data_IF_489564997218
#
_entry.id   IF_489564997218
#
_cell.length_a   1.000
_cell.length_b   1.000
_cell.length_c   1.000
_cell.angle_alpha   90.00
_cell.angle_beta   90.00
_cell.angle_gamma   90.00
#
_symmetry.space_group_name_H-M   'P 1'
#
loop_
_entity.id
_entity.type
_entity.pdbx_description
1 polymer ?
#
# COMPACT_ATOMS: atom_id res chain seq x y z
N UNK A 1 -36.39 -1.39 -105.86
CA UNK A 1 -35.41 -2.27 -104.88
C UNK A 1 -34.20 -1.60 -104.31
N UNK A 2 -34.76 -0.29 -103.98
CA UNK A 2 -33.72 0.84 -103.10
C UNK A 2 -34.15 1.95 -102.27
N UNK A 3 -34.18 1.58 -100.87
CA UNK A 3 -34.56 2.29 -100.02
C UNK A 3 -33.16 3.68 -99.61
N UNK A 4 -34.35 4.51 -99.82
CA UNK A 4 -33.50 6.08 -99.66
C UNK A 4 -33.37 6.66 -97.91
N UNK A 5 -31.93 7.11 -98.36
CA UNK A 5 -31.58 8.14 -97.25
C UNK A 5 -32.19 9.20 -97.90
N UNK A 6 -31.94 11.04 -96.65
CA UNK A 6 -32.41 11.02 -95.64
C UNK A 6 -32.57 12.41 -95.38
N UNK A 7 -33.82 12.63 -94.43
CA UNK A 7 -33.79 14.36 -93.55
C UNK A 7 -34.37 13.80 -92.58
N UNK A 8 -33.81 14.36 -91.44
CA UNK A 8 -34.76 15.05 -90.29
C UNK A 8 -33.57 16.18 -89.38
N UNK A 9 -33.86 17.03 -89.20
CA UNK A 9 -33.16 18.22 -88.19
C UNK A 9 -33.42 18.01 -86.23
N UNK A 10 -32.18 18.42 -86.84
CA UNK A 10 -32.27 19.43 -84.55
C UNK A 10 -33.74 19.27 -83.71
N UNK A 11 -33.09 18.90 -82.32
CA UNK A 11 -32.57 19.15 -81.30
C UNK A 11 -34.15 20.44 -80.43
N UNK A 12 -34.04 19.24 -79.56
CA UNK A 12 -34.60 19.92 -78.51
C UNK A 12 -34.50 19.36 -76.85
N UNK A 13 -33.73 19.92 -75.58
CA UNK A 13 -34.14 19.70 -74.32
C UNK A 13 -33.77 18.29 -73.67
N UNK A 14 -32.48 18.25 -72.65
CA UNK A 14 -32.72 18.52 -71.03
C UNK A 14 -32.83 17.17 -70.50
N UNK A 15 -31.64 16.56 -69.94
CA UNK A 15 -31.54 15.85 -68.45
C UNK A 15 -30.58 15.97 -67.81
N UNK A 16 -30.34 16.51 -66.97
CA UNK A 16 -29.68 16.72 -65.57
C UNK A 16 -28.20 16.16 -65.22
N UNK A 17 -27.28 17.09 -64.72
CA UNK A 17 -25.89 16.52 -64.53
C UNK A 17 -26.23 15.99 -62.51
N UNK A 18 -25.74 14.88 -62.62
CA UNK A 18 -25.42 13.87 -61.58
C UNK A 18 -23.82 14.45 -61.27
N UNK A 19 -23.67 15.04 -60.31
CA UNK A 19 -22.47 15.57 -59.50
C UNK A 19 -22.03 14.36 -59.01
N UNK A 20 -20.81 13.53 -59.48
CA UNK A 20 -19.94 12.53 -58.70
C UNK A 20 -19.55 13.26 -57.33
N UNK A 21 -20.23 12.70 -56.26
CA UNK A 21 -19.82 13.56 -54.82
C UNK A 21 -18.22 12.08 -54.27
N UNK A 22 -16.93 12.76 -54.71
CA UNK A 22 -16.23 11.99 -54.54
C UNK A 22 -15.70 11.87 -52.56
N UNK A 23 -16.34 11.38 -51.96
CA UNK A 23 -15.95 10.67 -50.41
C UNK A 23 -14.42 11.04 -50.40
N UNK A 24 -13.92 12.75 -50.14
CA UNK A 24 -12.59 12.35 -49.64
C UNK A 24 -12.85 11.80 -47.54
N UNK A 25 -12.33 11.13 -47.67
CA UNK A 25 -12.33 10.04 -46.25
C UNK A 25 -11.56 11.70 -45.56
N UNK A 26 -12.48 12.45 -44.70
CA UNK A 26 -11.77 13.34 -43.53
C UNK A 26 -10.33 12.44 -42.87
N UNK A 27 -9.46 12.85 -42.53
CA UNK A 27 -8.27 11.61 -41.92
C UNK A 27 -9.39 12.12 -40.86
N UNK A 28 -9.84 11.06 -39.84
CA UNK A 28 -10.41 11.46 -38.61
C UNK A 28 -8.90 11.25 -37.67
N UNK A 29 -8.87 12.41 -37.11
CA UNK A 29 -7.94 12.56 -36.30
C UNK A 29 -7.78 11.70 -35.08
N UNK A 30 -7.01 10.46 -34.90
CA UNK A 30 -7.48 9.51 -34.35
C UNK A 30 -7.86 9.98 -33.03
N UNK A 31 -9.00 9.59 -31.79
CA UNK A 31 -9.27 9.60 -31.10
C UNK A 31 -8.01 10.01 -30.35
N UNK A 32 -7.77 11.32 -29.57
CA UNK A 32 -6.92 11.53 -28.58
C UNK A 32 -7.93 10.17 -27.07
N UNK A 33 -7.15 8.79 -27.45
CA UNK A 33 -7.68 7.56 -26.40
C UNK A 33 -7.26 8.72 -24.71
N UNK A 34 -8.00 9.13 -24.69
CA UNK A 34 -8.01 9.89 -23.47
C UNK A 34 -7.80 8.62 -22.10
N UNK A 35 -6.78 8.03 -22.50
CA UNK A 35 -6.27 7.27 -20.65
C UNK A 35 -7.20 7.17 -19.72
N UNK A 36 -7.85 6.50 -19.10
CA UNK A 36 -9.24 6.39 -18.32
C UNK A 36 -8.42 6.66 -17.24
N UNK A 37 -7.76 7.98 -17.08
CA UNK A 37 -7.05 8.62 -15.62
C UNK A 37 -7.02 7.84 -14.82
N UNK A 38 -5.41 7.22 -14.78
CA UNK A 38 -5.45 6.19 -13.73
C UNK A 38 -5.56 6.64 -12.41
N UNK A 39 -5.89 5.94 -11.50
CA UNK A 39 -7.06 5.72 -10.11
C UNK A 39 -6.00 7.16 -9.35
N UNK A 40 -4.26 6.95 -9.54
CA UNK A 40 -3.29 8.06 -9.01
C UNK A 40 -3.94 9.91 -9.37
N UNK A 41 -3.98 9.84 -10.61
CA UNK A 41 -4.32 11.12 -11.49
C UNK A 41 -5.84 11.51 -11.07
N UNK A 42 -6.22 10.71 -10.84
CA UNK A 42 -7.81 10.47 -10.73
C UNK A 42 -7.86 11.34 -9.30
N UNK A 43 -7.37 11.03 -8.23
CA UNK A 43 -7.31 11.34 -6.87
C UNK A 43 -6.17 12.77 -7.29
N UNK A 44 -5.46 12.95 -7.69
CA UNK A 44 -4.66 14.36 -8.29
C UNK A 44 -5.34 15.21 -8.86
N UNK A 45 -6.50 14.57 -9.70
CA UNK A 45 -7.24 15.58 -9.93
C UNK A 45 -8.36 16.36 -9.25
N UNK A 46 -9.24 15.24 -8.14
CA UNK A 46 -10.30 15.71 -7.28
C UNK A 46 -9.99 16.28 -5.83
N UNK A 47 -8.52 16.02 -5.51
CA UNK A 47 -7.62 16.66 -3.95
C UNK A 47 -7.22 17.72 -4.37
N UNK A 48 -6.77 18.22 -5.40
CA UNK A 48 -6.03 19.51 -5.92
C UNK A 48 -4.23 18.83 -5.61
N UNK A 49 -4.44 17.65 -5.98
CA UNK A 49 -3.13 17.02 -5.50
C UNK A 49 -1.61 17.53 -5.97
N UNK A 50 -1.57 18.46 -6.70
CA UNK A 50 -0.28 19.13 -7.50
C UNK A 50 -0.01 20.06 -6.29
N UNK A 51 -0.92 20.92 -5.37
CA UNK A 51 -0.98 21.83 -4.14
C UNK A 51 -0.77 21.24 -3.17
N UNK A 52 -1.39 19.80 -2.89
CA UNK A 52 -1.16 18.98 -1.45
C UNK A 52 0.67 18.11 -1.55
N UNK A 53 0.38 17.68 -2.30
CA UNK A 53 1.53 16.61 -2.68
C UNK A 53 3.02 17.78 -3.81
N UNK A 54 2.52 18.52 -4.67
CA UNK A 54 3.51 19.19 -5.39
C UNK A 54 3.63 17.85 -6.50
N UNK A 55 5.00 18.18 -7.76
CA UNK A 55 5.11 17.79 -8.67
C UNK A 55 5.34 16.23 -8.80
N UNK A 56 5.31 15.09 -9.32
CA UNK A 56 6.10 14.23 -9.30
C UNK A 56 7.41 13.73 -9.36
N UNK A 57 8.29 13.14 -8.66
CA UNK A 57 9.38 12.71 -8.61
C UNK A 57 9.98 11.44 -8.98
N UNK A 58 9.06 10.86 -9.22
CA UNK A 58 8.96 9.16 -9.68
C UNK A 58 8.09 9.00 -10.48
N UNK A 59 8.50 7.54 -11.71
CA UNK A 59 7.60 7.01 -12.04
C UNK A 59 6.77 6.48 -10.79
N UNK A 60 5.46 5.60 -11.46
CA UNK A 60 4.77 4.72 -10.36
C UNK A 60 5.48 3.32 -10.33
N UNK A 61 5.37 2.88 -9.21
CA UNK A 61 6.62 1.50 -9.21
C UNK A 61 5.69 0.94 -8.23
N UNK A 62 5.75 -0.89 -8.55
CA UNK A 62 4.52 -1.58 -7.62
C UNK A 62 4.97 -2.18 -5.99
N UNK A 63 4.71 -2.07 -5.77
CA UNK A 63 4.23 -1.93 -3.96
C UNK A 63 3.95 -3.48 -3.01
N UNK A 64 3.50 -3.80 -3.91
CA UNK A 64 2.93 -5.18 -3.31
C UNK A 64 1.85 -5.74 -5.16
N UNK A 65 1.28 -7.09 -4.83
CA UNK A 65 0.62 -7.69 -6.25
C UNK A 65 -0.42 -6.65 -6.94
N UNK A 66 -1.67 -6.01 -6.05
CA UNK A 66 -2.37 -5.20 -6.23
C UNK A 66 -2.17 -3.60 -5.54
N UNK A 67 -0.78 -3.29 -5.45
CA UNK A 67 -0.28 -2.45 -4.80
C UNK A 67 0.73 -1.26 -5.65
N UNK A 68 0.82 0.05 -5.68
CA UNK A 68 1.39 1.04 -6.47
C UNK A 68 1.84 1.91 -5.38
N UNK A 69 2.69 2.75 -5.80
CA UNK A 69 3.28 4.01 -4.72
C UNK A 69 3.66 4.97 -6.25
N UNK A 70 3.79 6.44 -5.81
CA UNK A 70 4.26 7.43 -6.37
C UNK A 70 5.03 8.38 -5.69
N UNK A 71 6.18 8.68 -6.04
CA UNK A 71 6.91 9.98 -5.18
C UNK A 71 6.54 11.06 -5.60
N UNK A 72 6.28 12.28 -4.78
CA UNK A 72 5.91 13.30 -5.13
C UNK A 72 7.15 14.70 -3.99
N UNK A 73 6.85 15.66 -4.17
CA UNK A 73 7.96 16.84 -4.10
C UNK A 73 7.27 16.37 -2.41
N UNK A 74 6.27 16.93 -1.70
CA UNK A 74 5.10 17.07 -0.43
C UNK A 74 5.27 15.43 0.57
N UNK A 75 5.39 14.43 -0.70
CA UNK A 75 4.49 13.23 0.13
C UNK A 75 4.79 12.32 -1.12
N UNK A 76 3.90 11.09 -0.60
CA UNK A 76 3.56 9.53 -1.40
C UNK A 76 2.30 9.27 -1.80
N UNK A 77 1.56 8.90 -2.85
CA UNK A 77 0.30 8.60 -3.40
C UNK A 77 0.47 7.28 -3.26
N UNK A 78 -0.79 6.47 -2.36
CA UNK A 78 -0.91 5.24 -2.87
C UNK A 78 -2.04 5.00 -3.30
N UNK A 79 -1.68 3.70 -4.38
CA UNK A 79 -2.64 2.91 -4.85
C UNK A 79 -3.38 1.46 -4.93
N UNK A 80 -4.00 1.36 -3.66
CA UNK A 80 -4.13 -0.22 -2.82
C UNK A 80 -5.37 -0.67 -2.91
N UNK A 81 -5.82 -1.69 -2.62
CA UNK A 81 -6.97 -2.24 -2.40
C UNK A 81 -8.14 -1.79 -2.25
N UNK A 82 -7.66 -1.23 -0.85
CA UNK A 82 -8.61 -0.34 0.25
C UNK A 82 -9.06 1.17 -0.49
N UNK A 83 -8.13 1.66 -1.55
CA UNK A 83 -7.94 2.79 -2.42
C UNK A 83 -6.96 3.71 -2.65
N UNK A 84 -7.26 4.99 -2.91
CA UNK A 84 -6.34 5.82 -3.38
C UNK A 84 -5.68 6.81 -1.92
N UNK A 85 -4.72 7.16 -1.52
CA UNK A 85 -4.63 7.65 0.00
C UNK A 85 -3.12 8.19 -0.77
N UNK A 86 -2.64 9.46 -0.28
CA UNK A 86 -1.67 10.71 -0.12
C UNK A 86 -0.94 10.45 1.60
N UNK A 87 -0.01 10.31 1.35
CA UNK A 87 0.66 10.13 2.83
C UNK A 87 1.54 11.79 2.74
N UNK A 88 1.41 12.83 3.15
CA UNK A 88 2.03 13.98 2.73
C UNK A 88 2.56 14.78 3.76
N UNK A 89 3.17 15.65 3.74
CA UNK A 89 3.93 17.38 4.77
C UNK A 89 4.19 16.53 6.09
N UNK A 90 4.38 16.89 7.16
CA UNK A 90 4.86 16.27 8.34
C UNK A 90 4.38 14.63 8.95
N UNK A 91 3.22 14.50 8.13
CA UNK A 91 2.45 13.12 8.67
C UNK A 91 3.52 11.87 7.83
N UNK A 92 4.24 12.54 6.79
CA UNK A 92 4.46 11.95 5.58
C UNK A 92 6.05 11.74 5.82
N UNK A 93 7.05 12.80 6.75
CA UNK A 93 7.82 13.01 7.19
C UNK A 93 7.92 12.01 8.68
N UNK A 94 7.04 12.39 9.35
CA UNK A 94 7.25 10.95 10.55
C UNK A 94 6.92 9.36 10.00
N UNK A 95 6.03 9.09 9.12
CA UNK A 95 6.01 8.09 8.71
C UNK A 95 7.01 7.09 7.79
N UNK A 96 8.02 8.12 7.32
CA UNK A 96 9.41 7.97 6.43
C UNK A 96 10.29 7.22 7.57
N UNK A 97 10.38 8.30 8.73
CA UNK A 97 11.09 8.09 9.51
C UNK A 97 11.01 6.79 10.53
N UNK A 98 9.48 6.55 10.79
CA UNK A 98 9.20 5.48 11.25
C UNK A 98 9.09 3.97 10.75
N UNK A 99 10.03 3.80 9.35
CA UNK A 99 10.05 2.96 8.43
C UNK A 99 8.94 2.47 6.97
N UNK A 100 8.28 3.81 6.96
CA UNK A 100 7.11 3.53 6.10
C UNK A 100 6.12 2.73 6.22
N UNK A 101 6.05 2.09 4.79
CA UNK A 101 5.26 1.28 4.82
C UNK A 101 5.15 -0.21 5.07
N UNK A 102 6.66 -0.78 5.27
CA UNK A 102 7.20 -1.63 5.80
C UNK A 102 6.79 -1.75 7.40
N UNK A 103 6.75 -0.74 8.33
CA UNK A 103 6.40 -0.66 9.30
C UNK A 103 4.89 -0.10 10.16
N UNK A 104 4.39 0.47 9.07
CA UNK A 104 2.85 0.60 9.79
C UNK A 104 1.96 0.70 8.49
N UNK A 105 2.62 -0.38 7.53
CA UNK A 105 1.56 -1.05 6.75
C UNK A 105 1.33 0.22 5.66
N UNK A 106 -0.11 0.21 4.42
CA UNK A 106 -0.46 1.27 3.53
C UNK A 106 -1.05 2.52 4.09
N UNK A 107 -1.21 3.32 3.89
CA UNK A 107 -2.33 4.29 4.09
C UNK A 107 -3.63 3.59 3.91
N UNK A 108 -4.88 3.84 5.22
CA UNK A 108 -6.13 3.62 4.71
C UNK A 108 -7.41 4.64 5.16
N UNK A 109 -6.87 6.12 5.17
CA UNK A 109 -7.46 6.67 4.76
C UNK A 109 -6.70 8.00 4.83
N UNK A 110 -7.62 9.17 4.59
CA UNK A 110 -6.68 10.49 4.28
C UNK A 110 -6.53 10.55 5.85
N UNK A 111 -5.89 12.35 5.37
CA UNK A 111 -5.13 12.78 7.09
C UNK A 111 -6.10 13.71 7.10
N UNK A 112 -6.60 13.81 8.41
CA UNK A 112 -7.31 14.21 8.95
C UNK A 112 -6.74 15.15 10.45
N UNK A 113 -7.33 16.13 11.03
CA UNK A 113 -6.93 16.90 12.22
C UNK A 113 -7.94 17.05 13.31
N UNK A 114 -7.56 16.37 14.21
CA UNK A 114 -8.23 16.11 15.48
C UNK A 114 -8.83 17.23 16.32
N UNK A 115 -9.43 16.97 17.25
CA UNK A 115 -10.50 18.94 17.47
C UNK A 115 -8.46 19.25 18.83
N UNK A 116 -7.77 18.37 18.93
CA UNK A 116 -6.86 19.06 19.81
C UNK A 116 -5.66 20.17 18.76
N UNK A 117 -6.06 19.65 17.33
CA UNK A 117 -4.92 20.60 16.59
C UNK A 117 -4.19 19.62 15.89
N UNK A 118 -4.18 18.13 16.37
CA UNK A 118 -2.96 17.07 16.12
C UNK A 118 -3.47 17.13 14.66
N UNK A 119 -2.28 16.33 13.74
CA UNK A 119 -2.64 15.49 12.58
C UNK A 119 -2.55 14.00 12.62
N UNK A 120 -3.53 13.53 12.05
CA UNK A 120 -3.74 11.82 12.32
C UNK A 120 -3.87 11.44 10.74
N UNK A 121 -3.34 10.15 10.66
CA UNK A 121 -3.56 9.23 9.83
C UNK A 121 -3.59 7.96 10.17
N UNK A 122 -4.80 7.05 9.66
CA UNK A 122 -4.30 5.68 9.49
C UNK A 122 -3.52 4.88 8.63
N UNK A 123 -3.49 3.68 9.33
CA UNK A 123 -2.55 2.57 8.44
C UNK A 123 -3.05 1.08 8.68
N UNK A 124 -2.70 0.20 8.11
CA UNK A 124 -3.16 -1.14 8.21
C UNK A 124 -2.84 -1.62 9.40
N UNK A 125 -1.17 -1.53 10.33
CA UNK A 125 -0.82 -1.17 11.47
C UNK A 125 -1.15 -0.36 12.73
N UNK A 126 -1.75 0.87 12.06
CA UNK A 126 -2.16 1.65 13.40
C UNK A 126 -2.06 3.05 13.12
N UNK A 127 -1.97 4.22 14.00
CA UNK A 127 -1.87 5.50 12.81
C UNK A 127 -0.98 6.32 13.76
N UNK A 128 -0.51 7.29 12.61
CA UNK A 128 0.39 7.86 12.82
C UNK A 128 -0.15 9.22 13.39
N UNK A 129 0.28 9.96 14.44
CA UNK A 129 0.29 11.21 14.81
C UNK A 129 1.26 12.36 14.37
N UNK A 130 1.14 13.47 14.58
CA UNK A 130 1.68 14.65 14.35
C UNK A 130 0.63 16.12 15.69
N UNK A 131 1.27 16.40 16.65
CA UNK A 131 0.88 17.47 17.34
C UNK A 131 2.26 17.95 18.15
N UNK A 132 1.77 18.80 18.91
CA UNK A 132 3.08 19.93 19.88
C UNK A 132 3.69 18.89 20.53
N UNK A 133 3.11 17.85 20.71
CA UNK A 133 4.53 16.62 21.59
C UNK A 133 5.65 15.87 21.24
N UNK A 134 4.89 15.74 19.51
CA UNK A 134 5.70 15.06 18.69
C UNK A 134 4.98 14.39 17.67
N UNK A 135 5.81 13.50 16.87
CA UNK A 135 5.51 12.21 16.37
C UNK A 135 5.64 11.09 16.39
N UNK A 136 4.49 10.69 16.92
CA UNK A 136 4.27 9.32 17.86
C UNK A 136 2.99 8.27 16.63
N UNK A 137 4.27 7.23 16.31
CA UNK A 137 2.84 5.96 15.87
C UNK A 137 1.97 5.43 17.03
N UNK A 138 1.01 5.26 17.11
CA UNK A 138 -0.05 4.58 17.86
C UNK A 138 -0.03 3.45 16.88
N UNK A 139 0.23 1.95 17.07
CA UNK A 139 0.24 0.57 16.52
C UNK A 139 -0.42 -0.35 17.19
N UNK A 140 -0.81 -1.70 16.08
CA UNK A 140 -1.92 -2.54 17.15
C UNK A 140 -0.82 -2.94 18.21
N UNK A 141 -1.16 -3.95 19.32
CA UNK A 141 -2.56 -3.68 19.87
C UNK A 141 -3.13 -2.12 20.58
N UNK A 142 -1.91 -1.68 20.74
CA UNK A 142 -2.12 -0.25 21.63
C UNK A 142 -3.35 0.82 20.90
N UNK A 143 -3.22 0.93 19.89
CA UNK A 143 -4.27 1.30 18.49
C UNK A 143 -5.92 1.00 19.02
N UNK A 144 -6.39 -0.20 18.43
CA UNK A 144 -6.88 -1.38 19.25
C UNK A 144 -8.03 -0.82 20.41
N UNK A 145 -6.97 -0.71 21.71
CA UNK A 145 -7.49 -0.75 22.36
C UNK A 145 -8.09 0.85 22.62
N UNK A 146 -7.07 1.89 22.19
CA UNK A 146 -7.23 3.88 21.90
C UNK A 146 -8.65 3.83 21.39
N UNK A 147 -8.50 3.18 20.26
CA UNK A 147 -9.97 3.57 19.50
C UNK A 147 -11.66 2.66 20.53
N UNK A 148 -11.25 1.70 20.63
CA UNK A 148 -12.28 1.02 21.59
C UNK A 148 -12.90 1.64 23.16
N UNK A 149 -11.86 2.49 23.56
CA UNK A 149 -12.03 4.01 24.72
C UNK A 149 -12.27 5.05 23.60
N UNK A 150 -13.03 5.33 23.09
CA UNK A 150 -12.84 6.36 21.91
C UNK A 150 -11.95 7.48 21.83
N UNK A 151 -10.94 6.92 21.26
CA UNK A 151 -9.70 7.39 20.32
C UNK A 151 -9.46 8.94 20.72
N UNK A 152 -9.11 9.49 19.98
CA UNK A 152 -8.48 11.37 20.47
C UNK A 152 -9.42 12.18 21.14
N UNK A 153 -11.00 12.05 21.07
CA UNK A 153 -11.33 12.47 21.66
C UNK A 153 -11.68 12.73 23.38
N UNK A 154 -11.43 11.29 23.37
CA UNK A 154 -11.74 11.19 25.00
C UNK A 154 -10.40 10.95 26.04
N UNK A 155 -9.29 9.97 24.99
CA UNK A 155 -7.91 9.72 25.59
C UNK A 155 -6.74 10.81 25.49
N UNK A 156 -6.95 11.79 24.40
CA UNK A 156 -6.06 12.98 23.76
C UNK A 156 -5.56 12.20 22.90
N UNK A 157 -4.06 12.87 22.54
CA UNK A 157 -2.75 12.53 21.64
C UNK A 157 -1.85 11.76 22.29
N UNK A 158 -1.22 10.95 21.66
CA UNK A 158 0.04 10.29 22.09
C UNK A 158 1.15 11.23 22.38
N UNK A 159 1.78 11.10 23.73
CA UNK A 159 2.68 11.99 24.77
C UNK A 159 3.57 11.74 24.13
N UNK A 160 4.21 10.05 23.58
CA UNK A 160 5.32 9.46 23.77
C UNK A 160 5.36 8.66 23.09
N UNK A 161 6.57 8.09 22.88
CA UNK A 161 6.24 6.41 22.14
C UNK A 161 5.82 5.47 22.51
N UNK A 162 5.82 4.19 22.05
CA UNK A 162 5.09 3.24 22.81
C UNK A 162 6.66 3.05 23.19
N UNK A 163 7.09 1.96 24.58
CA UNK A 163 7.65 1.54 25.22
C UNK A 163 7.39 -0.06 25.74
N UNK A 164 8.10 -1.05 25.47
CA UNK A 164 7.90 -2.49 26.68
C UNK A 164 7.81 -2.36 28.03
N UNK A 165 7.29 -2.63 29.14
CA UNK A 165 7.47 -2.58 29.91
C UNK A 165 7.38 -4.38 30.74
N UNK A 166 8.23 -5.04 31.29
CA UNK A 166 8.20 -6.51 31.57
C UNK A 166 7.26 -6.51 30.19
N UNK A 167 6.14 -7.49 30.58
CA UNK A 167 5.35 -8.24 29.32
C UNK A 167 3.97 -7.73 28.83
N UNK A 168 4.65 -5.99 29.01
CA UNK A 168 3.46 -5.26 28.33
C UNK A 168 3.87 -4.11 27.47
N UNK A 169 3.34 -3.58 26.37
CA UNK A 169 3.65 -2.13 25.68
C UNK A 169 2.49 -1.14 26.24
N UNK A 170 3.30 -0.82 26.29
CA UNK A 170 2.42 0.94 27.00
C UNK A 170 2.93 2.32 26.42
N UNK A 171 1.72 2.92 26.20
CA UNK A 171 1.79 3.93 25.63
C UNK A 171 1.33 5.10 26.16
N UNK A 172 1.17 6.46 26.47
CA UNK A 172 1.31 7.40 27.21
C UNK A 172 0.28 8.57 26.34
N UNK A 173 -0.81 8.89 26.70
CA UNK A 173 -1.68 9.86 26.10
C UNK A 173 -1.90 10.92 27.03
N UNK A 174 -2.33 12.10 26.11
CA UNK A 174 -2.71 13.05 27.29
C UNK A 174 -3.63 12.84 28.91
N UNK A 175 -4.53 12.36 28.21
CA UNK A 175 -5.77 11.56 29.25
C UNK A 175 -5.45 9.96 30.03
N UNK A 176 -4.51 9.41 29.72
CA UNK A 176 -4.11 8.30 29.90
C UNK A 176 -2.94 7.38 29.28
N UNK A 177 -2.58 6.69 30.24
CA UNK A 177 -1.90 5.51 29.85
C UNK A 177 -2.56 4.48 29.51
N UNK A 178 -2.32 3.81 28.08
CA UNK A 178 -2.85 2.54 27.68
C UNK A 178 -1.76 1.61 28.10
N UNK A 179 -2.04 0.25 28.65
CA UNK A 179 -1.26 -0.49 28.69
C UNK A 179 -2.04 -2.30 28.06
N UNK A 180 -1.53 -2.88 27.06
CA UNK A 180 -1.94 -4.15 26.79
C UNK A 180 -0.52 -5.10 27.10
N UNK A 181 -1.32 -6.14 27.77
CA UNK A 181 0.10 -7.69 27.09
C UNK A 181 0.47 -7.74 25.86
N UNK A 182 1.92 -7.74 25.65
CA UNK A 182 2.53 -7.83 24.51
C UNK A 182 2.25 -9.55 23.55
N UNK A 183 2.17 -9.50 22.40
CA UNK A 183 1.27 -10.63 22.12
C UNK A 183 -0.36 -10.55 21.85
N UNK A 184 -1.00 -9.35 22.33
CA UNK A 184 -2.31 -8.20 21.98
C UNK A 184 -2.56 -8.31 20.40
N UNK A 185 -2.78 -9.03 19.60
CA UNK A 185 -3.07 -8.55 18.34
C UNK A 185 -3.82 -9.30 17.12
N UNK A 186 -4.23 -9.27 16.11
CA UNK A 186 -4.84 -9.97 15.43
C UNK A 186 -3.93 -11.30 15.05
N UNK A 187 -4.03 -12.28 15.44
CA UNK A 187 -3.18 -13.27 14.81
C UNK A 187 -3.13 -13.48 13.48
N UNK A 188 -1.87 -13.13 12.69
CA UNK A 188 -1.72 -13.18 11.62
C UNK A 188 -1.53 -14.66 11.31
N UNK A 189 -1.58 -14.65 9.75
CA UNK A 189 -1.39 -16.52 9.14
C UNK A 189 -0.13 -16.54 8.65
N UNK A 190 0.35 -17.21 8.32
CA UNK A 190 1.58 -17.98 7.49
C UNK A 190 1.29 -18.86 7.37
N UNK A 191 1.68 -19.32 5.51
CA UNK A 191 1.91 -20.42 4.81
C UNK A 191 2.73 -20.64 4.59
N UNK A 192 3.67 -21.76 5.00
CA UNK A 192 5.17 -22.45 4.59
C UNK A 192 4.72 -23.31 3.48
N UNK A 193 5.86 -23.12 2.18
CA UNK A 193 5.96 -24.26 1.69
C UNK A 193 7.43 -23.79 0.82
N UNK A 194 8.27 -25.75 1.22
CA UNK A 194 9.44 -25.15 1.31
C UNK A 194 10.72 -24.37 2.30
N UNK A 195 11.22 -23.90 1.87
CA UNK A 195 11.33 -22.21 2.36
C UNK A 195 11.04 -21.37 2.59
N UNK A 196 10.21 -20.98 1.75
CA UNK A 196 9.44 -20.03 0.87
C UNK A 196 8.45 -19.54 2.60
N UNK A 197 7.88 -18.48 2.75
CA UNK A 197 6.78 -17.98 3.46
C UNK A 197 5.81 -17.36 3.20
N UNK A 198 4.81 -17.43 3.01
CA UNK A 198 3.91 -16.20 2.70
C UNK A 198 2.81 -15.88 3.77
N UNK A 199 3.29 -14.81 4.37
CA UNK A 199 2.35 -14.36 5.35
C UNK A 199 1.39 -13.25 5.21
N UNK A 200 0.30 -13.06 5.80
CA UNK A 200 -0.46 -12.62 6.27
C UNK A 200 -0.86 -11.81 7.49
N UNK A 201 -1.05 -10.46 6.97
CA UNK A 201 -1.03 -9.43 8.39
C UNK A 201 -2.08 -9.66 8.55
N UNK A 202 -3.61 -10.23 7.93
CA UNK A 202 -5.46 -10.02 7.69
C UNK A 202 -5.32 -11.29 7.96
N UNK A 203 -6.78 -11.82 8.19
CA UNK A 203 -7.35 -12.78 7.96
C UNK A 203 -8.59 -12.96 6.92
N UNK A 204 -8.32 -12.39 5.71
CA UNK A 204 -8.90 -12.70 4.16
C UNK A 204 -8.63 -12.80 3.15
N UNK A 205 -9.29 -13.35 1.84
CA UNK A 205 -9.16 -14.32 1.14
C UNK A 205 -8.12 -13.41 0.29
N UNK A 206 -7.04 -13.80 -0.84
CA UNK A 206 -6.50 -13.21 -1.79
C UNK A 206 -5.07 -13.25 -1.35
N UNK A 207 -3.73 -12.46 -1.56
CA UNK A 207 -2.73 -12.92 -1.65
C UNK A 207 -1.88 -12.62 0.09
N UNK A 208 -0.51 -13.24 -0.57
CA UNK A 208 0.32 -12.78 1.28
C UNK A 208 0.80 -11.23 0.78
N UNK A 209 1.10 -10.60 1.86
CA UNK A 209 1.42 -9.46 2.12
C UNK A 209 2.75 -9.52 1.87
N UNK A 210 3.48 -10.84 2.36
CA UNK A 210 4.63 -10.82 2.47
C UNK A 210 5.42 -12.44 2.13
N UNK A 211 6.08 -12.03 1.04
CA UNK A 211 6.60 -13.37 0.16
C UNK A 211 7.90 -13.34 0.23
N UNK A 212 8.88 -14.46 1.52
CA UNK A 212 10.21 -14.61 1.92
C UNK A 212 10.63 -15.96 2.05
N UNK A 213 11.90 -15.75 1.24
CA UNK A 213 12.87 -17.42 1.12
C UNK A 213 13.16 -17.03 2.52
N UNK A 214 13.43 -18.14 2.85
CA UNK A 214 14.54 -17.98 4.68
C UNK A 214 14.57 -19.29 4.78
N UNK A 215 15.80 -19.68 4.83
CA UNK A 215 16.89 -21.23 5.24
C UNK A 215 16.48 -21.99 3.79
N UNK A 216 16.05 -23.85 4.33
CA UNK A 216 16.27 -24.73 3.15
C UNK A 216 15.02 -25.57 3.36
N UNK A 217 14.74 -26.56 2.58
CA UNK A 217 13.22 -26.85 2.30
C UNK A 217 13.07 -27.70 3.63
N UNK A 218 14.51 -28.95 4.13
CA UNK A 218 14.52 -29.52 5.37
C UNK A 218 14.56 -29.07 6.40
N UNK A 219 14.55 -27.39 6.91
CA UNK A 219 14.78 -27.60 7.89
C UNK A 219 13.49 -27.32 9.00
N UNK A 220 13.90 -27.31 10.38
CA UNK A 220 12.50 -27.33 11.22
C UNK A 220 12.16 -26.11 11.15
N UNK A 221 11.12 -25.49 11.27
CA UNK A 221 10.56 -23.45 11.56
C UNK A 221 10.20 -23.43 12.66
N UNK A 222 10.76 -22.51 13.75
CA UNK A 222 10.20 -22.86 14.99
C UNK A 222 9.45 -20.75 14.64
N UNK A 223 8.47 -20.41 15.30
CA UNK A 223 7.94 -19.22 14.82
C UNK A 223 7.97 -18.63 16.71
N UNK A 224 8.38 -17.08 17.03
CA UNK A 224 8.65 -17.02 17.87
C UNK A 224 9.32 -15.39 18.70
N UNK A 225 9.28 -14.50 19.79
CA UNK A 225 9.91 -13.37 19.81
C UNK A 225 11.47 -13.69 20.26
N UNK A 226 11.92 -13.71 19.52
CA UNK A 226 13.79 -14.11 19.79
C UNK A 226 14.29 -13.21 20.03
N UNK A 227 14.07 -11.86 20.32
CA UNK A 227 14.86 -10.92 20.88
C UNK A 227 14.35 -9.87 21.71
N UNK A 228 13.22 -10.54 22.28
CA UNK A 228 12.63 -9.44 23.43
C UNK A 228 11.79 -8.25 22.55
N UNK A 229 11.56 -8.00 21.23
CA UNK A 229 11.01 -6.84 20.66
C UNK A 229 9.86 -7.48 20.60
N UNK A 230 8.68 -8.47 20.64
CA UNK A 230 7.42 -8.90 20.76
C UNK A 230 7.01 -9.02 19.43
N UNK A 231 7.61 -9.01 18.35
CA UNK A 231 7.03 -9.48 17.14
C UNK A 231 7.90 -11.15 16.82
N UNK A 232 6.92 -11.53 16.90
CA UNK A 232 7.21 -12.92 16.35
C UNK A 232 7.98 -13.19 15.11
N UNK A 233 9.18 -13.89 14.99
CA UNK A 233 9.93 -13.60 13.49
C UNK A 233 10.53 -15.54 13.72
N UNK A 234 10.74 -15.22 12.29
CA UNK A 234 11.57 -16.84 11.92
C UNK A 234 12.70 -17.66 12.81
N UNK A 235 12.52 -18.94 13.05
CA UNK A 235 13.95 -19.38 13.11
C UNK A 235 13.73 -20.72 12.92
N UNK A 236 14.80 -20.84 11.93
CA UNK A 236 14.89 -22.11 11.57
C UNK A 236 16.19 -23.09 12.31
N UNK A 237 15.43 -24.48 12.55
CA UNK A 237 16.60 -25.62 12.89
C UNK A 237 17.16 -26.39 12.16
N UNK A 238 18.37 -26.39 12.35
CA UNK A 238 19.09 -27.60 11.41
C UNK A 238 20.02 -28.68 12.13
N UNK A 239 19.78 -29.72 12.51
CA UNK A 239 19.94 -30.35 13.77
C UNK A 239 19.75 -29.52 15.01
N UNK A 240 21.08 -29.58 15.52
CA UNK A 240 21.38 -28.17 16.93
C UNK A 240 21.24 -27.00 16.51
N UNK A 241 21.72 -26.50 15.22
CA UNK A 241 22.00 -25.25 14.72
C UNK A 241 20.89 -24.26 14.78
N UNK A 242 20.44 -23.13 15.18
CA UNK A 242 19.18 -22.36 15.35
C UNK A 242 19.43 -21.27 14.65
N UNK A 243 19.29 -20.65 13.59
CA UNK A 243 19.50 -19.78 12.56
C UNK A 243 18.14 -18.62 13.32
N UNK A 244 18.64 -17.59 13.37
CA UNK A 244 17.51 -16.77 14.29
C UNK A 244 17.34 -15.51 13.46
N UNK A 245 16.25 -15.19 13.21
CA UNK A 245 16.37 -13.87 12.08
C UNK A 245 15.01 -12.54 12.96
N UNK A 246 15.36 -11.56 13.37
CA UNK A 246 14.49 -10.54 14.37
C UNK A 246 14.03 -9.53 13.27
N UNK A 247 13.98 -10.45 12.00
CA UNK A 247 13.10 -9.85 11.12
C UNK A 247 12.54 -11.16 10.17
N UNK A 248 11.35 -10.29 9.83
CA UNK A 248 10.75 -11.32 8.57
C UNK A 248 11.30 -10.59 7.40
N UNK A 249 12.09 -10.93 6.96
CA UNK A 249 13.16 -11.09 5.66
C UNK A 249 13.68 -12.12 5.14
N UNK A 250 14.32 -12.16 3.54
CA UNK A 250 15.30 -13.08 3.01
C UNK A 250 16.23 -12.58 3.60
N UNK A 251 17.77 -13.92 3.40
CA UNK A 251 18.82 -14.25 3.63
C UNK A 251 19.91 -14.35 4.52
N UNK A 252 20.76 -13.87 5.05
CA UNK A 252 21.53 -14.45 6.54
C UNK A 252 20.56 -14.14 7.90
N UNK A 253 21.29 -15.35 8.93
CA UNK A 253 20.90 -15.07 9.95
C UNK A 253 21.51 -13.92 10.59
N UNK A 254 20.41 -13.50 11.90
CA UNK A 254 21.01 -12.44 12.72
C UNK A 254 22.06 -12.98 13.24
N UNK A 255 21.15 -14.49 14.12
CA UNK A 255 22.22 -14.98 14.89
C UNK A 255 22.38 -16.49 14.80
N UNK A 256 22.92 -17.27 15.37
CA UNK A 256 23.43 -18.96 15.07
C UNK A 256 23.88 -19.42 16.88
N UNK A 257 22.43 -20.19 16.74
CA UNK A 257 23.03 -20.95 18.28
C UNK A 257 22.79 -21.91 18.21
N UNK A 258 23.74 -22.74 19.11
CA UNK A 258 24.35 -24.11 18.75
C UNK A 258 23.37 -24.82 20.14
N UNK A 259 22.33 -25.13 20.68
CA UNK A 259 21.64 -26.19 21.30
C UNK A 259 20.79 -27.42 21.40
N UNK A 260 21.10 -27.83 22.50
CA UNK A 260 20.76 -29.76 22.18
C UNK A 260 22.03 -30.81 22.03
N UNK A 261 21.84 -31.72 22.14
CA UNK A 261 22.29 -33.07 22.12
C UNK A 261 22.13 -32.92 20.18
N UNK A 262 23.16 -33.79 19.75
CA UNK A 262 23.56 -34.21 18.29
C UNK A 262 22.12 -35.14 17.55
N UNK A 263 21.99 -35.72 18.26
CA UNK A 263 21.07 -36.63 18.27
C UNK A 263 19.45 -35.77 18.40
N UNK A 264 19.32 -34.90 19.36
CA UNK A 264 17.68 -34.74 19.67
C UNK A 264 17.09 -34.02 18.38
N UNK A 265 15.84 -34.37 17.77
CA UNK A 265 15.08 -34.11 17.01
C UNK A 265 13.82 -33.45 17.19
#
# INVERSE_FOLDING_TARGET
>A
MHRRSPAFLLLAAAASLATVLSLTTPATAAPEDEEPVGPLNTWMFNNDGEDVLGGETSARYQIGLNAYAQEHQKGRLYATPVGVHAVYGNVYSAFVRQGGHGKMGFPTSSQSVTESGARLQEFQLGAMFVSPHGSFPVRFPVYGRYEARGGARILGVPTGPERVVGNRLVQDFEHTTISVPRGEGADSLGLRRGATYYLKNEISPGEAHDTIVYGRSGDVVLVGDWDGTGTDTLTVRRGREYHVKNSISAGVADKVIYYGRPDDT
#
